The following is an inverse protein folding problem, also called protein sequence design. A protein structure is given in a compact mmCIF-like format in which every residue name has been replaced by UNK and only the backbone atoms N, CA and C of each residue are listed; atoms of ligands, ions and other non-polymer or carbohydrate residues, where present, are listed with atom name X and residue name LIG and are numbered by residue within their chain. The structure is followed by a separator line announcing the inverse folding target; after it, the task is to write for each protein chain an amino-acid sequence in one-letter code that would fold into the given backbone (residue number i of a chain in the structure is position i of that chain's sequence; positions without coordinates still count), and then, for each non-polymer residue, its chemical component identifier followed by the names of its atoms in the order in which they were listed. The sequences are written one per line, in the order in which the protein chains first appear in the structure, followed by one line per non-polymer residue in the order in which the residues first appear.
data_IF_157156387313
#
_entry.id   IF_157156387313
#
_cell.length_a   1.000
_cell.length_b   1.000
_cell.length_c   1.000
_cell.angle_alpha   90.00
_cell.angle_beta   90.00
_cell.angle_gamma   90.00
#
_symmetry.space_group_name_H-M   'P 1'
#
loop_
_entity.id
_entity.type
_entity.pdbx_description
1 polymer ?
#
# COMPACT_ATOMS: atom_id res chain seq x y z
N UNK A 1 -52.48 -2.93 -19.22
CA UNK A 1 -51.96 -2.00 -18.25
C UNK A 1 -50.60 -2.71 -17.49
N UNK A 2 -49.51 -2.34 -17.74
CA UNK A 2 -48.10 -2.85 -17.24
C UNK A 2 -47.54 -2.45 -15.87
N UNK A 3 -47.89 -2.72 -15.14
CA UNK A 3 -47.48 -2.31 -13.84
C UNK A 3 -46.24 -1.78 -13.80
N UNK A 4 -45.70 0.04 -13.06
CA UNK A 4 -44.52 0.21 -13.10
C UNK A 4 -43.56 -0.39 -11.61
N UNK A 5 -42.46 -1.23 -11.99
CA UNK A 5 -42.26 -1.42 -10.80
C UNK A 5 -40.79 -0.31 -10.34
N UNK A 6 -41.08 0.61 -9.36
CA UNK A 6 -40.77 1.47 -8.81
C UNK A 6 -39.28 0.70 -8.27
N UNK A 7 -37.96 0.70 -9.39
CA UNK A 7 -36.43 0.64 -9.36
C UNK A 7 -36.38 1.11 -7.61
N UNK A 8 -36.11 0.73 -6.38
CA UNK A 8 -35.57 1.42 -5.29
C UNK A 8 -33.88 1.40 -5.55
N UNK A 9 -33.94 2.98 -5.36
CA UNK A 9 -32.31 3.08 -5.71
C UNK A 9 -32.05 2.38 -3.64
N UNK A 10 -30.95 1.51 -3.87
CA UNK A 10 -30.03 0.97 -2.96
C UNK A 10 -29.26 2.38 -2.61
N UNK A 11 -29.78 2.45 -0.78
CA UNK A 11 -29.24 4.05 -0.16
C UNK A 11 -27.96 3.42 0.21
N UNK A 12 -27.11 4.77 -0.30
CA UNK A 12 -25.56 4.48 -0.06
C UNK A 12 -25.51 4.78 1.15
N UNK A 13 -24.88 3.39 2.20
CA UNK A 13 -24.00 3.55 3.38
C UNK A 13 -23.13 3.84 3.43
N UNK A 14 -22.74 4.65 2.80
CA UNK A 14 -21.20 5.12 2.91
C UNK A 14 -20.89 6.46 4.97
N UNK A 15 -20.44 5.14 5.82
CA UNK A 15 -20.17 5.94 6.77
C UNK A 15 -19.36 7.05 6.40
N UNK A 16 -19.75 8.77 6.65
CA UNK A 16 -19.32 9.95 6.71
C UNK A 16 -18.18 9.85 8.06
N UNK A 17 -16.64 10.50 7.18
CA UNK A 17 -15.98 10.40 8.22
C UNK A 17 -16.00 11.62 9.20
N UNK A 18 -16.05 11.12 10.62
CA UNK A 18 -16.07 12.05 11.48
C UNK A 18 -14.97 12.39 12.20
N UNK A 19 -14.61 13.44 12.62
CA UNK A 19 -12.98 13.81 12.98
C UNK A 19 -13.18 13.72 14.36
N UNK A 20 -12.26 13.39 15.06
CA UNK A 20 -11.79 12.72 16.43
C UNK A 20 -10.55 13.43 16.87
N UNK A 21 -10.45 13.85 17.72
CA UNK A 21 -9.63 14.70 18.97
C UNK A 21 -8.48 13.33 19.27
N UNK A 22 -7.44 13.02 19.81
CA UNK A 22 -6.78 11.91 19.85
C UNK A 22 -6.64 11.43 20.74
N UNK A 23 -7.36 11.63 21.75
CA UNK A 23 -7.95 10.31 22.39
C UNK A 23 -9.12 9.35 22.37
N UNK A 24 -9.51 10.26 21.46
CA UNK A 24 -10.94 9.09 21.13
C UNK A 24 -10.93 7.72 19.79
N UNK A 25 -9.54 7.81 19.75
CA UNK A 25 -8.95 6.74 18.41
C UNK A 25 -8.72 5.20 19.18
N UNK A 26 -8.01 5.55 20.91
CA UNK A 26 -7.79 4.22 21.29
C UNK A 26 -9.03 3.82 21.70
N UNK A 27 -10.24 3.79 21.90
CA UNK A 27 -11.58 2.81 21.85
C UNK A 27 -11.79 2.21 20.75
N UNK A 28 -11.53 2.54 19.47
CA UNK A 28 -11.54 2.36 18.20
C UNK A 28 -11.22 1.36 17.39
N UNK A 29 -9.61 1.79 18.03
CA UNK A 29 -8.58 0.98 17.40
C UNK A 29 -8.63 -0.39 18.27
N UNK A 30 -9.16 -0.51 19.57
CA UNK A 30 -8.71 -1.62 20.08
C UNK A 30 -7.56 -2.12 20.50
N UNK A 31 -6.28 -1.35 20.10
CA UNK A 31 -4.91 -1.76 20.31
C UNK A 31 -4.16 -0.50 19.96
N UNK A 32 -3.63 -0.81 21.59
CA UNK A 32 -2.32 0.15 21.92
C UNK A 32 -1.50 -0.02 20.55
N UNK A 33 -1.49 -1.24 20.02
CA UNK A 33 -0.17 -1.46 19.15
C UNK A 33 -0.26 -0.54 17.86
N UNK A 34 -1.80 -0.67 17.48
CA UNK A 34 -2.04 -0.10 16.26
C UNK A 34 -2.01 1.93 16.27
N UNK A 35 -2.49 1.95 17.55
CA UNK A 35 -2.88 3.49 18.48
C UNK A 35 -0.96 3.84 18.00
N UNK A 36 0.30 3.23 18.76
CA UNK A 36 1.32 3.42 18.89
C UNK A 36 2.20 4.10 17.52
N UNK A 37 1.12 3.09 16.44
CA UNK A 37 1.94 3.14 14.86
C UNK A 37 0.84 4.45 14.21
N UNK A 38 0.45 5.64 14.92
CA UNK A 38 -0.62 6.71 14.41
C UNK A 38 -0.10 7.92 15.31
N UNK A 39 0.78 8.94 14.93
CA UNK A 39 1.90 9.70 15.88
C UNK A 39 1.04 10.84 16.02
N UNK A 40 0.52 12.05 16.71
CA UNK A 40 0.11 13.02 16.69
C UNK A 40 -1.49 12.76 17.93
N UNK A 41 -2.17 13.98 17.64
CA UNK A 41 -3.17 14.36 18.67
C UNK A 41 -4.94 14.96 17.15
N UNK A 42 -4.98 14.56 16.38
CA UNK A 42 -5.29 14.55 15.35
C UNK A 42 -6.49 13.74 14.62
N UNK A 43 -6.93 13.65 13.76
CA UNK A 43 -7.16 12.67 12.44
C UNK A 43 -9.21 12.59 12.49
N UNK A 44 -9.15 11.98 11.33
CA UNK A 44 -10.74 11.60 11.26
C UNK A 44 -10.71 10.20 11.01
N UNK A 45 -11.66 9.28 11.61
CA UNK A 45 -12.09 8.17 11.21
C UNK A 45 -13.39 7.86 10.74
N UNK A 46 -13.59 6.48 9.59
CA UNK A 46 -14.48 5.87 9.20
C UNK A 46 -14.74 4.76 9.72
N UNK A 47 -15.73 3.55 9.87
CA UNK A 47 -15.71 2.41 10.44
C UNK A 47 -17.02 1.45 8.99
N UNK A 48 -16.70 0.58 8.75
CA UNK A 48 -17.50 -0.28 8.05
C UNK A 48 -16.95 -1.60 7.98
N UNK A 49 -18.30 -2.30 8.14
CA UNK A 49 -18.03 -4.02 8.29
C UNK A 49 -16.72 -4.59 8.99
N UNK A 50 -16.58 -4.03 10.03
CA UNK A 50 -14.50 -4.60 10.64
C UNK A 50 -13.70 -4.04 10.06
N UNK A 51 -13.53 -2.63 8.88
CA UNK A 51 -12.48 -2.12 8.57
C UNK A 51 -12.85 -0.93 9.16
N UNK A 52 -11.48 -0.06 9.21
CA UNK A 52 -11.28 1.70 10.66
C UNK A 52 -10.43 2.23 9.38
N UNK A 53 -10.78 3.17 8.90
CA UNK A 53 -10.28 3.86 8.17
C UNK A 53 -9.87 5.16 8.78
N UNK A 54 -8.82 5.33 9.02
CA UNK A 54 -8.23 7.14 9.60
C UNK A 54 -7.15 7.60 8.67
N UNK A 55 -7.68 8.95 8.73
CA UNK A 55 -7.00 10.35 8.22
C UNK A 55 -6.37 11.21 8.44
N UNK A 56 -5.70 12.00 8.17
CA UNK A 56 -4.80 12.80 8.90
C UNK A 56 -4.26 13.16 9.78
N UNK A 57 -3.74 11.85 9.80
CA UNK A 57 -2.15 11.11 10.76
C UNK A 57 -1.50 10.61 9.62
N UNK A 58 0.02 10.63 10.78
CA UNK A 58 1.20 10.58 9.58
C UNK A 58 0.86 8.87 9.91
N UNK A 59 1.71 7.85 9.61
CA UNK A 59 1.72 6.59 9.68
C UNK A 59 3.76 6.39 10.07
N UNK A 60 4.01 5.62 11.48
CA UNK A 60 5.24 5.61 12.01
C UNK A 60 5.49 4.19 11.68
N UNK A 61 6.18 3.67 11.24
CA UNK A 61 7.10 2.40 11.32
C UNK A 61 8.15 2.54 12.64
N UNK A 62 8.96 1.45 12.48
CA UNK A 62 9.76 1.63 13.43
C UNK A 62 11.12 2.34 13.17
N UNK A 63 11.23 2.76 12.19
CA UNK A 63 12.50 3.21 12.00
C UNK A 63 12.27 5.07 10.78
N UNK A 64 11.03 4.61 10.30
CA UNK A 64 10.01 6.32 9.70
C UNK A 64 9.16 6.77 10.21
N UNK A 65 8.43 7.87 9.60
CA UNK A 65 7.05 8.07 9.94
C UNK A 65 6.60 9.15 8.18
N UNK A 66 6.01 8.07 7.68
CA UNK A 66 5.17 8.81 6.44
C UNK A 66 3.90 9.87 6.62
N UNK A 67 3.95 10.80 5.73
CA UNK A 67 2.68 11.51 5.66
C UNK A 67 1.42 10.60 5.11
N UNK A 68 1.08 9.40 5.84
CA UNK A 68 0.09 9.38 5.26
C UNK A 68 -1.30 9.71 4.87
N UNK A 69 -2.03 9.27 3.83
CA UNK A 69 -3.22 9.90 3.77
C UNK A 69 -4.47 8.98 4.25
N UNK A 70 -4.30 7.98 3.67
CA UNK A 70 -4.94 6.45 4.26
C UNK A 70 -4.22 5.70 4.91
N UNK A 71 -5.24 5.35 5.95
CA UNK A 71 -4.43 4.16 7.16
C UNK A 71 -5.86 3.29 7.00
N UNK A 72 -5.56 2.06 6.92
CA UNK A 72 -6.29 0.87 7.18
C UNK A 72 -5.88 -0.03 7.92
N UNK A 73 -7.16 -0.33 9.23
CA UNK A 73 -6.82 -1.61 9.55
C UNK A 73 -8.09 -2.39 9.57
N UNK A 74 -8.56 -3.73 9.27
CA UNK A 74 -9.23 -4.62 9.11
C UNK A 74 -9.14 -5.59 9.76
N UNK A 75 -9.70 -6.13 10.41
CA UNK A 75 -10.70 -7.32 11.25
C UNK A 75 -10.19 -8.70 10.61
N UNK A 76 -9.46 -9.47 11.23
CA UNK A 76 -9.74 -10.87 10.92
C UNK A 76 -8.02 -10.29 9.42
N UNK A 77 -7.36 -9.47 9.06
CA UNK A 77 -6.48 -9.59 8.34
C UNK A 77 -5.36 -10.18 8.45
N UNK A 78 -4.90 -10.00 9.95
CA UNK A 78 -4.11 -10.10 10.46
C UNK A 78 -3.74 -11.72 10.58
N UNK A 79 -2.28 -12.38 10.26
CA UNK A 79 -1.94 -13.31 11.07
C UNK A 79 -2.27 -14.11 12.38
N UNK A 80 -2.20 -14.82 12.72
CA UNK A 80 -2.54 -15.28 14.06
C UNK A 80 -1.62 -15.32 15.14
N UNK A 81 -1.44 -15.10 15.90
CA UNK A 81 0.00 -15.42 17.39
C UNK A 81 0.23 -14.36 17.37
N UNK A 82 1.52 -14.29 17.94
CA UNK A 82 2.25 -13.06 18.48
C UNK A 82 3.36 -12.58 17.31
N UNK A 83 3.10 -11.27 17.05
CA UNK A 83 4.25 -11.12 16.22
C UNK A 83 3.86 -9.04 16.36
N UNK A 84 5.01 -8.56 15.35
CA UNK A 84 4.99 -7.22 14.93
C UNK A 84 3.69 -7.04 14.04
N UNK A 85 3.20 -7.46 13.23
CA UNK A 85 1.73 -7.26 12.47
C UNK A 85 0.38 -7.13 13.15
N UNK A 86 0.12 -7.55 14.99
CA UNK A 86 -0.67 -7.08 15.43
C UNK A 86 -0.58 -5.27 15.82
N UNK A 87 0.10 -4.65 15.37
CA UNK A 87 0.25 -3.09 15.69
C UNK A 87 0.64 -2.63 14.02
N UNK A 88 0.92 -3.46 12.92
CA UNK A 88 0.84 -2.57 11.66
C UNK A 88 -0.81 -2.28 10.94
N UNK A 89 -0.97 -1.60 10.21
CA UNK A 89 -1.98 -1.53 9.42
C UNK A 89 -2.17 -2.21 8.16
N UNK A 90 -3.37 -2.79 8.05
CA UNK A 90 -3.59 -3.52 6.51
C UNK A 90 -3.39 -3.20 5.00
N UNK A 91 -3.48 -1.70 5.07
CA UNK A 91 -3.47 -0.79 3.67
C UNK A 91 -3.00 0.65 4.71
N UNK A 92 -1.71 0.75 3.70
CA UNK A 92 -1.24 2.98 3.86
C UNK A 92 -1.07 3.43 3.15
N UNK A 93 -1.36 4.26 2.89
CA UNK A 93 -1.47 5.18 0.89
C UNK A 93 -0.84 6.35 1.56
N UNK A 94 0.24 7.01 0.71
CA UNK A 94 0.60 8.13 0.88
C UNK A 94 1.28 8.86 -0.24
N UNK A 95 1.46 9.65 -0.61
CA UNK A 95 2.46 10.55 -1.37
C UNK A 95 3.87 10.52 -0.95
N UNK A 96 4.84 10.01 -1.37
CA UNK A 96 6.10 9.92 -1.12
C UNK A 96 6.74 11.87 -1.38
N UNK A 97 7.20 12.07 -0.43
CA UNK A 97 7.55 13.59 -0.16
C UNK A 97 8.76 13.83 -1.78
N UNK A 98 9.56 13.21 -1.24
CA UNK A 98 11.01 13.22 -1.98
C UNK A 98 10.73 12.90 -3.75
N UNK A 99 10.21 12.00 -4.45
CA UNK A 99 9.69 11.53 -5.79
C UNK A 99 8.58 12.24 -6.26
N UNK A 100 7.38 12.60 -4.88
CA UNK A 100 5.87 12.91 -5.90
C UNK A 100 5.11 12.02 -6.16
N UNK A 101 5.82 10.67 -5.89
CA UNK A 101 4.97 9.90 -6.72
C UNK A 101 3.78 8.99 -5.43
N UNK A 102 2.66 8.14 -5.65
CA UNK A 102 1.78 7.76 -4.78
C UNK A 102 2.40 6.40 -4.70
N UNK A 103 2.20 6.06 -2.87
CA UNK A 103 3.04 4.56 -2.81
C UNK A 103 2.08 4.11 -2.02
N UNK A 104 1.65 2.38 -1.94
CA UNK A 104 0.79 1.68 -0.96
C UNK A 104 1.66 1.03 -0.49
N UNK A 105 1.25 0.36 0.84
CA UNK A 105 2.00 -0.63 1.69
C UNK A 105 0.42 -1.20 1.73
N UNK A 106 0.26 -2.41 0.94
CA UNK A 106 -1.00 -3.42 1.52
C UNK A 106 -0.74 -5.17 1.56
N UNK A 107 -1.23 -5.25 3.03
CA UNK A 107 -1.29 -7.38 3.62
C UNK A 107 -2.30 -7.70 2.26
N UNK A 108 -1.34 -8.60 2.05
CA UNK A 108 -2.11 -9.46 1.15
C UNK A 108 -3.53 -10.36 2.17
N UNK A 109 -4.53 -10.29 1.61
CA UNK A 109 -5.43 -11.41 2.47
C UNK A 109 -5.30 -12.27 2.28
N UNK A 110 -4.74 -13.36 1.71
CA UNK A 110 -4.99 -14.99 1.94
C UNK A 110 -4.12 -15.55 2.62
N UNK A 111 -2.93 -14.71 2.59
CA UNK A 111 -1.26 -14.88 2.83
C UNK A 111 -0.60 -13.90 3.97
N UNK A 112 -1.48 -13.00 3.97
CA UNK A 112 -1.18 -11.71 5.06
C UNK A 112 0.31 -11.31 5.52
N UNK A 113 1.29 -11.41 4.18
CA UNK A 113 2.28 -10.88 3.58
C UNK A 113 1.81 -9.71 3.84
N UNK A 114 3.10 -8.16 3.75
CA UNK A 114 3.09 -6.84 3.31
C UNK A 114 3.77 -7.21 1.39
N UNK A 115 3.22 -5.97 0.95
CA UNK A 115 3.49 -5.53 -0.24
C UNK A 115 3.79 -3.80 -0.57
N UNK A 116 4.25 -3.84 -1.22
CA UNK A 116 4.37 -2.58 -1.53
C UNK A 116 4.11 -2.33 -3.28
N UNK A 117 3.76 -0.76 -3.60
CA UNK A 117 3.59 -0.01 -4.39
C UNK A 117 3.41 1.35 -4.42
N UNK A 118 4.16 1.27 -6.39
CA UNK A 118 4.15 2.45 -6.27
C UNK A 118 3.81 2.99 -7.82
N UNK A 119 3.45 4.29 -7.73
CA UNK A 119 2.24 4.71 -8.86
C UNK A 119 3.30 5.69 -9.60
N UNK A 120 3.43 5.41 -11.15
CA UNK A 120 3.52 6.41 -12.08
C UNK A 120 2.89 6.95 -12.94
N UNK A 121 2.77 8.32 -13.13
CA UNK A 121 2.01 9.19 -14.38
C UNK A 121 2.14 8.41 -15.63
N UNK A 122 0.98 9.17 -16.98
CA UNK A 122 1.34 8.40 -18.37
C UNK A 122 2.86 9.40 -18.64
N UNK A 123 3.30 10.48 -18.50
CA UNK A 123 4.03 11.22 -18.87
C UNK A 123 5.63 10.52 -18.54
N UNK A 124 5.22 8.81 -17.19
CA UNK A 124 6.98 8.19 -16.93
C UNK A 124 7.37 7.27 -18.07
N UNK A 125 8.21 7.05 -18.57
CA UNK A 125 9.20 6.48 -19.26
C UNK A 125 8.67 5.48 -19.10
N UNK A 126 8.75 4.54 -17.91
CA UNK A 126 8.15 2.80 -17.76
C UNK A 126 6.28 3.19 -17.34
N UNK A 127 5.77 4.11 -18.18
CA UNK A 127 4.45 3.84 -18.06
C UNK A 127 3.88 2.94 -19.09
N UNK A 128 2.88 1.78 -18.61
CA UNK A 128 2.75 0.80 -19.36
C UNK A 128 3.58 -0.09 -19.62
N UNK A 129 4.78 0.04 -18.80
CA UNK A 129 5.19 -1.81 -19.53
C UNK A 129 5.32 -2.51 -18.23
N UNK A 130 4.87 -4.05 -18.37
CA UNK A 130 5.02 -4.88 -17.42
C UNK A 130 6.03 -5.42 -16.99
N UNK A 131 6.08 -5.98 -15.22
CA UNK A 131 7.23 -5.26 -14.66
C UNK A 131 8.71 -6.43 -15.05
N UNK A 132 7.74 -7.42 -16.22
CA UNK A 132 9.02 -8.32 -16.65
C UNK A 132 9.85 -7.84 -18.02
N UNK A 133 9.09 -6.88 -18.37
CA UNK A 133 9.46 -6.11 -19.82
C UNK A 133 10.53 -5.00 -19.07
N UNK A 134 10.49 -4.48 -17.78
CA UNK A 134 11.77 -3.75 -17.67
C UNK A 134 12.86 -4.40 -17.24
N UNK A 135 13.81 -3.88 -18.04
CA UNK A 135 15.09 -4.23 -18.41
C UNK A 135 15.94 -4.12 -17.51
N UNK A 136 16.89 -5.42 -16.47
CA UNK A 136 17.40 -5.11 -15.58
C UNK A 136 18.46 -4.16 -15.22
N UNK A 137 18.86 -3.72 -16.65
CA UNK A 137 20.28 -2.89 -16.73
C UNK A 137 19.63 -1.70 -16.26
N UNK A 138 18.50 -1.24 -16.31
CA UNK A 138 17.51 -0.08 -15.69
C UNK A 138 18.10 0.52 -13.97
N UNK A 139 18.73 -0.85 -13.55
CA UNK A 139 19.29 -0.95 -12.46
C UNK A 139 17.91 -0.38 -11.35
N UNK A 140 16.85 -0.81 -11.75
CA UNK A 140 15.91 -1.08 -10.26
C UNK A 140 16.35 -1.97 -9.56
N UNK A 141 16.34 -2.00 -8.06
CA UNK A 141 16.43 -3.26 -6.98
C UNK A 141 15.70 -3.11 -6.25
N UNK A 142 14.72 -3.80 -6.03
CA UNK A 142 13.35 -4.19 -4.55
C UNK A 142 13.93 -5.55 -4.51
N UNK A 143 13.11 -5.95 -3.10
CA UNK A 143 12.54 -6.86 -2.55
C UNK A 143 12.16 -7.60 -3.44
N UNK A 144 12.55 -8.86 -4.07
CA UNK A 144 12.61 -9.85 -5.03
C UNK A 144 12.28 -9.45 -6.63
N UNK A 145 12.55 -8.09 -6.65
CA UNK A 145 12.31 -7.41 -7.98
C UNK A 145 11.35 -7.00 -7.73
N UNK A 146 11.04 -6.59 -9.14
CA UNK A 146 9.42 -6.40 -9.43
C UNK A 146 8.72 -7.38 -9.59
N UNK A 147 7.37 -7.50 -9.06
CA UNK A 147 6.76 -8.61 -9.64
C UNK A 147 4.96 -8.26 -9.38
N UNK A 148 4.77 -7.22 -9.73
CA UNK A 148 3.23 -6.10 -10.06
C UNK A 148 3.39 -5.14 -11.01
N UNK A 149 2.78 -5.05 -11.98
CA UNK A 149 2.88 -3.83 -13.16
C UNK A 149 1.03 -4.16 -13.46
N UNK A 150 0.96 -2.87 -13.33
CA UNK A 150 -0.82 -2.42 -13.67
C UNK A 150 -1.41 -1.15 -13.97
N UNK A 151 -1.96 -0.85 -15.02
CA UNK A 151 -2.64 0.65 -14.91
C UNK A 151 -3.84 0.60 -13.61
N UNK A 152 -4.08 1.26 -13.12
CA UNK A 152 -5.46 2.12 -12.03
C UNK A 152 -6.40 0.85 -12.46
N UNK A 153 -7.52 0.34 -11.81
CA UNK A 153 -8.25 -0.40 -12.10
C UNK A 153 -9.42 0.40 -12.69
N UNK A 154 -10.01 0.23 -13.71
CA UNK A 154 -10.95 0.82 -14.81
C UNK A 154 -11.58 1.69 -14.33
N UNK A 155 -12.80 0.87 -13.00
CA UNK A 155 -13.61 1.60 -12.50
C UNK A 155 -13.41 2.62 -11.70
N UNK A 156 -11.97 3.36 -11.82
CA UNK A 156 -11.96 4.51 -10.78
C UNK A 156 -12.48 4.53 -9.34
N UNK A 157 -12.41 5.66 -8.80
CA UNK A 157 -13.41 5.90 -7.28
C UNK A 157 -14.85 5.94 -7.67
N UNK A 158 -15.62 5.21 -7.24
CA UNK A 158 -16.90 5.37 -7.20
C UNK A 158 -17.47 5.41 -5.66
N UNK A 159 -17.82 6.82 -5.42
CA UNK A 159 -18.75 7.46 -4.37
C UNK A 159 -19.67 6.27 -3.74
N UNK A 160 -19.64 5.06 -4.44
CA UNK A 160 -20.41 4.13 -3.65
C UNK A 160 -19.98 3.25 -3.45
N UNK A 161 -18.73 3.35 -3.39
CA UNK A 161 -17.93 2.05 -3.28
C UNK A 161 -17.22 2.05 -1.74
N UNK A 162 -17.61 0.98 -0.85
CA UNK A 162 -17.03 0.94 1.07
C UNK A 162 -15.95 1.06 1.52
N UNK A 163 -15.35 1.40 2.49
CA UNK A 163 -14.32 0.71 3.12
C UNK A 163 -13.86 -0.13 2.65
N UNK A 164 -14.51 -1.44 2.87
CA UNK A 164 -14.10 -3.29 2.70
C UNK A 164 -13.26 -3.31 1.51
N UNK A 165 -13.82 -2.77 0.29
CA UNK A 165 -12.93 -2.61 -1.28
C UNK A 165 -11.64 -1.92 -1.38
N UNK A 166 -12.03 -0.41 -0.76
CA UNK A 166 -10.91 0.36 -0.42
C UNK A 166 -9.67 -0.15 -0.03
N UNK A 167 -10.06 -0.83 1.25
CA UNK A 167 -8.68 -1.31 2.02
C UNK A 167 -8.20 -2.43 1.07
N UNK A 168 -8.40 -3.05 -0.01
CA UNK A 168 -8.19 -4.19 -0.73
C UNK A 168 -7.29 -3.44 -2.02
N UNK A 169 -7.34 -2.17 -2.56
CA UNK A 169 -6.79 -2.18 -4.19
C UNK A 169 -5.77 -1.43 -3.83
N UNK A 170 -5.00 -1.66 -4.87
CA UNK A 170 -3.92 -0.84 -5.30
C UNK A 170 -3.91 0.69 -5.79
N UNK A 171 -5.39 1.54 -6.00
CA UNK A 171 -5.54 2.51 -6.42
C UNK A 171 -5.86 2.86 -5.11
N UNK A 172 -5.84 4.39 -4.99
CA UNK A 172 -6.32 5.41 -3.87
C UNK A 172 -6.94 6.51 -4.71
N UNK A 173 -8.43 6.50 -4.54
CA UNK A 173 -8.85 8.51 -4.63
C UNK A 173 -8.84 9.05 -2.77
N UNK A 174 -8.09 9.50 -2.00
CA UNK A 174 -8.65 10.18 -1.37
C UNK A 174 -10.02 10.41 -1.08
N UNK A 175 -10.73 10.38 0.26
CA UNK A 175 -12.04 10.27 0.28
C UNK A 175 -12.19 12.08 0.54
N UNK A 176 -11.96 12.54 0.91
CA UNK A 176 -11.39 14.37 0.65
C UNK A 176 -11.17 14.88 -0.19
N UNK A 177 -12.15 15.75 -1.05
CA UNK A 177 -10.87 16.68 -2.60
C UNK A 177 -10.40 17.69 -1.89
N UNK A 178 -9.35 17.87 -1.60
CA UNK A 178 -8.53 19.31 -1.74
C UNK A 178 -9.08 19.96 -2.47
N UNK A 179 -10.09 21.24 -2.09
CA UNK A 179 -9.96 21.98 -3.09
C UNK A 179 -9.15 23.43 -3.11
N UNK A 180 -8.53 23.61 -4.35
CA UNK A 180 -8.07 25.09 -4.68
C UNK A 180 -6.65 24.71 -4.76
N UNK A 181 -5.75 24.66 -5.33
CA UNK A 181 -4.23 24.24 -5.98
C UNK A 181 -4.19 24.20 -7.49
N UNK A 182 -3.45 25.16 -8.20
CA UNK A 182 -2.80 25.40 -9.36
C UNK A 182 -2.75 24.45 -10.26
N UNK A 183 -2.41 24.10 -11.50
CA UNK A 183 -2.11 23.12 -12.04
C UNK A 183 -0.53 23.15 -12.22
N UNK A 184 0.53 22.43 -11.57
CA UNK A 184 2.27 21.89 -11.81
C UNK A 184 2.45 21.27 -13.19
N UNK A 185 4.04 21.31 -13.25
CA UNK A 185 4.51 20.86 -14.26
C UNK A 185 4.61 19.03 -14.34
N UNK A 186 4.67 18.07 -14.51
CA UNK A 186 4.73 16.37 -14.37
C UNK A 186 5.37 15.94 -13.34
N UNK A 187 6.03 16.74 -12.67
CA UNK A 187 6.66 15.94 -11.28
C UNK A 187 5.00 16.25 -10.27
N UNK A 188 4.08 16.99 -10.38
CA UNK A 188 2.68 17.66 -9.72
C UNK A 188 1.58 16.57 -10.50
N UNK A 189 1.84 15.22 -10.69
CA UNK A 189 0.45 14.87 -11.20
C UNK A 189 -0.20 14.55 -9.86
N UNK A 190 -1.40 14.47 -9.82
CA UNK A 190 -2.35 14.23 -9.20
C UNK A 190 -3.19 12.73 -9.64
N UNK A 191 -3.49 11.95 -9.19
CA UNK A 191 -4.17 11.15 -10.03
C UNK A 191 -6.04 11.35 -9.67
N UNK A 192 -6.11 12.65 -8.89
CA UNK A 192 -7.16 13.42 -8.48
C UNK A 192 -7.71 14.09 -9.87
N UNK A 193 -6.41 14.40 -11.09
CA UNK A 193 -6.83 15.29 -12.64
C UNK A 193 -7.37 14.60 -13.28
N UNK A 194 -7.57 13.22 -13.02
CA UNK A 194 -8.45 12.15 -13.97
C UNK A 194 -8.21 11.10 -15.10
N UNK A 195 -6.25 11.44 -14.57
CA UNK A 195 -5.88 10.52 -15.65
C UNK A 195 -5.19 8.89 -14.40
N UNK A 196 -4.85 7.97 -15.34
CA UNK A 196 -4.41 6.47 -14.76
C UNK A 196 -2.96 6.85 -14.42
N UNK A 197 -2.88 6.08 -13.10
CA UNK A 197 -1.58 5.76 -12.61
C UNK A 197 -1.12 4.31 -13.06
N UNK A 198 -0.12 4.17 -13.74
CA UNK A 198 0.83 2.79 -13.89
C UNK A 198 1.47 2.86 -12.58
N UNK A 199 0.93 1.38 -12.06
CA UNK A 199 1.49 0.54 -10.61
C UNK A 199 2.22 -0.25 -10.98
N UNK A 200 3.85 0.14 -10.36
CA UNK A 200 4.94 -1.00 -9.88
C UNK A 200 4.60 -1.67 -8.69
N UNK A 201 5.01 -3.02 -8.06
CA UNK A 201 5.48 -3.39 -6.89
C UNK A 201 5.78 -4.37 -7.04
N UNK A 202 6.36 -4.81 -5.72
CA UNK A 202 6.78 -6.16 -5.27
C UNK A 202 6.27 -6.61 -4.12
N UNK A 203 6.42 -8.46 -3.66
CA UNK A 203 5.27 -8.94 -2.87
C UNK A 203 6.76 -9.41 -1.65
N UNK A 204 6.10 -9.25 -0.30
CA UNK A 204 7.14 -10.27 0.49
C UNK A 204 6.83 -11.82 1.05
N UNK A 205 6.42 -12.31 -0.17
CA UNK A 205 6.18 -14.08 -0.29
C UNK A 205 7.54 -14.85 -1.39
N UNK A 206 8.46 -14.77 -1.30
CA UNK A 206 9.32 -15.21 -1.37
C UNK A 206 10.28 -15.89 -0.52
N UNK A 207 11.57 -17.66 -1.14
CA UNK A 207 11.57 -18.44 -0.34
C UNK A 207 12.28 -17.74 1.12
N UNK A 208 12.56 -16.80 1.12
CA UNK A 208 13.18 -15.92 2.29
C UNK A 208 12.51 -15.50 3.08
N UNK A 209 10.86 -15.17 2.92
CA UNK A 209 9.99 -14.65 3.69
C UNK A 209 9.31 -15.42 4.49
N UNK A 210 9.17 -14.55 5.74
CA UNK A 210 8.48 -15.53 6.86
C UNK A 210 7.19 -15.42 6.50
N UNK A 211 6.06 -15.83 5.77
CA UNK A 211 4.75 -15.29 5.94
C UNK A 211 4.03 -16.18 7.07
N UNK A 212 3.45 -15.30 8.01
CA UNK A 212 3.10 -15.87 8.96
C UNK A 212 1.56 -16.72 8.49
N UNK A 213 1.29 -17.74 8.42
CA UNK A 213 0.18 -18.66 7.60
C UNK A 213 -1.31 -18.24 9.01
N UNK A 214 -2.32 -17.74 8.21
CA UNK A 214 -3.50 -17.91 9.19
C UNK A 214 -4.27 -19.16 10.14
N UNK A 215 -3.39 -20.70 9.61
CA UNK A 215 -3.44 -21.88 9.69
C UNK A 215 -2.38 -22.55 10.64
N UNK A 216 -1.24 -21.82 10.87
CA UNK A 216 0.00 -21.78 12.16
C UNK A 216 0.78 -23.22 11.31
N UNK A 217 0.16 -23.72 10.27
CA UNK A 217 0.87 -24.56 9.54
C UNK A 217 2.56 -24.01 8.87
N UNK A 218 3.70 -24.03 8.97
CA UNK A 218 4.85 -23.33 8.11
C UNK A 218 4.49 -23.77 6.67
N UNK A 219 4.54 -22.91 5.60
CA UNK A 219 5.36 -22.87 4.51
C UNK A 219 6.57 -23.02 4.33
N UNK A 220 7.12 -24.63 4.06
CA UNK A 220 8.43 -25.05 3.70
C UNK A 220 9.23 -25.70 5.17
N UNK A 221 9.42 -26.86 4.71
CA UNK A 221 10.17 -27.49 5.59
C UNK A 221 11.64 -27.04 5.83
N UNK A 222 11.81 -25.84 4.97
CA UNK A 222 13.16 -25.40 4.62
C UNK A 222 13.34 -23.83 5.30
N UNK A 223 12.06 -23.65 6.28
CA UNK A 223 12.01 -22.50 6.54
C UNK A 223 13.35 -22.31 7.68
N UNK A 224 13.70 -22.84 8.47
CA UNK A 224 15.34 -22.88 8.60
C UNK A 224 16.74 -23.17 8.79
N UNK A 225 16.47 -23.44 6.95
CA UNK A 225 17.64 -23.45 6.07
C UNK A 225 17.52 -22.64 5.14
N UNK A 226 16.73 -21.80 5.28
CA UNK A 226 16.77 -20.34 4.27
C UNK A 226 16.34 -18.95 5.05
N UNK A 227 16.81 -18.88 6.40
CA UNK A 227 16.87 -18.12 7.66
C UNK A 227 15.59 -17.16 7.06
N UNK A 228 14.77 -17.40 6.89
CA UNK A 228 13.76 -16.74 6.78
C UNK A 228 13.11 -15.55 7.58
N UNK A 229 12.88 -14.10 7.39
CA UNK A 229 12.26 -13.63 8.53
C UNK A 229 11.19 -12.48 7.90
N UNK A 230 10.43 -12.04 8.70
CA UNK A 230 9.11 -11.38 8.67
C UNK A 230 9.37 -9.77 8.27
N UNK A 231 8.85 -10.01 7.00
CA UNK A 231 9.46 -8.38 6.69
C UNK A 231 8.05 -7.64 6.68
N UNK A 232 8.46 -6.73 7.84
CA UNK A 232 7.64 -5.70 8.37
C UNK A 232 7.17 -4.69 8.17
N UNK A 233 6.42 -3.48 8.35
CA UNK A 233 6.07 -2.59 7.91
C UNK A 233 6.79 -1.40 7.62
N UNK A 234 8.22 -1.49 8.51
CA UNK A 234 9.45 -0.54 8.20
C UNK A 234 10.10 -1.22 6.93
N UNK A 235 10.19 -2.40 7.00
CA UNK A 235 11.07 -2.49 5.79
C UNK A 235 10.01 -2.50 4.65
N UNK A 236 8.95 -3.12 4.44
CA UNK A 236 7.71 -2.47 3.09
C UNK A 236 7.98 -1.10 2.72
N UNK A 237 7.61 0.34 3.23
CA UNK A 237 7.99 1.11 3.47
C UNK A 237 9.22 1.38 3.02
N UNK A 238 10.59 1.45 3.58
CA UNK A 238 11.68 1.47 3.15
C UNK A 238 11.77 1.22 1.72
N UNK A 239 11.24 -0.02 1.38
CA UNK A 239 11.42 -0.75 -0.14
C UNK A 239 10.60 0.61 -0.98
N UNK A 240 9.06 0.42 -0.33
CA UNK A 240 8.97 1.60 -1.44
C UNK A 240 9.12 2.63 -1.86
N UNK A 241 10.17 3.07 -0.79
CA UNK A 241 10.49 4.45 -0.76
C UNK A 241 11.83 4.44 -1.59
N UNK A 242 12.89 3.52 -1.69
CA UNK A 242 13.63 3.19 -2.63
C UNK A 242 12.98 2.90 -4.32
N UNK A 243 12.23 2.32 -4.01
CA UNK A 243 11.31 2.24 -6.05
C UNK A 243 10.96 3.37 -6.13
N UNK A 244 10.20 3.95 -4.86
CA UNK A 244 9.88 5.67 -5.57
C UNK A 244 11.01 6.41 -6.17
N UNK A 245 11.91 6.61 -5.32
CA UNK A 245 13.64 6.83 -5.60
C UNK A 245 13.88 6.95 -6.98
N UNK A 246 14.12 5.46 -7.39
CA UNK A 246 14.53 4.80 -8.54
C UNK A 246 14.09 5.11 -9.60
N UNK A 247 12.46 4.70 -9.57
CA UNK A 247 11.25 5.47 -10.39
C UNK A 247 11.87 6.84 -10.76
N UNK A 248 11.61 7.42 -9.78
CA UNK A 248 11.91 9.23 -10.23
C UNK A 248 13.30 9.22 -10.82
N UNK A 249 14.06 8.77 -10.52
CA UNK A 249 15.61 8.98 -11.60
C UNK A 249 15.45 8.41 -12.49
N UNK A 250 14.87 7.61 -13.36
CA UNK A 250 14.79 7.30 -14.41
C UNK A 250 13.99 8.54 -15.16
N UNK A 251 12.36 8.94 -14.42
CA UNK A 251 11.83 9.88 -15.38
C UNK A 251 12.77 10.93 -15.29
N UNK A 252 13.34 11.58 -14.31
CA UNK A 252 14.47 12.40 -14.41
C UNK A 252 15.70 12.52 -15.39
N UNK A 253 15.91 11.39 -16.14
CA UNK A 253 16.84 10.89 -17.41
C UNK A 253 18.75 10.87 -16.43
N UNK A 254 18.35 10.45 -15.23
CA UNK A 254 19.32 10.61 -14.12
C UNK A 254 19.54 8.64 -13.53
N UNK A 255 21.10 8.54 -13.03
CA UNK A 255 20.99 7.60 -12.48
C UNK A 255 20.55 6.91 -11.44
N UNK A 256 19.72 5.65 -11.11
CA UNK A 256 19.15 5.30 -10.47
C UNK A 256 19.95 4.50 -9.15
N UNK A 257 19.72 5.81 -8.31
CA UNK A 257 20.10 5.62 -6.53
C UNK A 257 20.25 4.12 -5.95
N UNK A 258 21.38 4.40 -5.67
CA UNK A 258 21.53 2.76 -4.70
C UNK A 258 20.50 2.72 -3.79
N UNK A 259 19.86 1.30 -3.46
CA UNK A 259 19.24 1.31 -2.73
C UNK A 259 18.95 1.12 -1.67
N UNK A 260 18.87 2.05 -0.33
CA UNK A 260 18.87 1.69 0.71
C UNK A 260 18.13 0.69 1.67
N UNK A 261 19.18 0.11 3.07
CA UNK A 261 19.00 -0.42 3.76
C UNK A 261 19.41 -2.24 3.87
N UNK A 262 19.34 -2.77 5.04
CA UNK A 262 19.65 -4.25 4.62
C UNK A 262 20.27 -5.36 3.20
N UNK A 263 21.45 -5.87 2.72
CA UNK A 263 21.32 -6.48 1.71
C UNK A 263 20.40 -7.26 1.50
N UNK A 264 19.67 -7.08 0.25
CA UNK A 264 18.92 -8.24 -0.37
C UNK A 264 19.15 -9.51 0.09
N UNK A 265 18.26 -10.44 0.26
CA UNK A 265 18.67 -11.69 0.37
C UNK A 265 18.99 -12.65 -1.10
N UNK A 266 19.84 -13.51 -1.88
CA UNK A 266 20.33 -13.60 -2.52
C UNK A 266 19.43 -14.20 -3.59
N UNK A 267 19.02 -13.44 -5.21
CA UNK A 267 18.19 -14.48 -5.77
C UNK A 267 18.98 -15.17 -7.01
N UNK A 268 18.30 -15.96 -5.89
CA UNK A 268 19.14 -17.60 -6.60
C UNK A 268 18.35 -18.83 -6.09
N UNK A 269 16.96 -18.43 -5.67
CA UNK A 269 16.29 -20.19 -5.10
C UNK A 269 15.11 -19.71 -5.82
N UNK A 270 14.47 -18.66 -6.60
CA UNK A 270 13.21 -18.74 -6.38
C UNK A 270 12.53 -19.49 -7.96
N UNK A 271 12.49 -20.80 -7.93
CA UNK A 271 11.97 -21.51 -9.23
C UNK A 271 10.97 -21.32 -10.11
N UNK A 272 10.22 -19.92 -9.88
CA UNK A 272 9.47 -19.24 -11.33
C UNK A 272 10.17 -18.07 -11.51
N UNK A 273 11.48 -18.05 -10.66
CA UNK A 273 12.06 -16.91 -12.04
C UNK A 273 13.82 -17.42 -11.98
N UNK A 274 13.54 -18.57 -13.19
CA UNK A 274 14.99 -19.03 -13.84
C UNK A 274 15.86 -18.45 -14.24
N UNK A 275 16.55 -18.59 -14.00
CA UNK A 275 18.52 -18.27 -13.95
C UNK A 275 18.67 -18.04 -15.64
#
# INVERSE_FOLDING_TARGET
MPGKKKSASPKSNSSALTPITGTSLAPILESPRALAKLPGDGGSVAREHGVTLVTDRPYATSDMTIPAAEIYFVDGAKPRGTGPWLGEADKVAWRDPASGYECIMLRDRKEAYLSGYVGVPEGHPLWGWDQDAVAPDLGIEVHGGLTYSRICDEDGPSPQRGLVMESRRICHVPVTPKMWEPLRHGSEYRVESGGHVWWFGFDCNHLYDQVPIPDGRPRSFLAAETAAVYRDDAYVVREVTNLAAQLRAIADGKPVQPREGPPLPAIGLDPRKGG
#
